data_IF_574132045241
#
_entry.id   IF_574132045241
#
_cell.length_a   1.000
_cell.length_b   1.000
_cell.length_c   1.000
_cell.angle_alpha   90.00
_cell.angle_beta   90.00
_cell.angle_gamma   90.00
#
_symmetry.space_group_name_H-M   'P 1'
#
loop_
_entity.id
_entity.type
_entity.pdbx_description
1 polymer ?
#
# COMPACT_ATOMS: atom_id res chain seq x y z
N UNK A 1 33.84 18.37 21.16
CA UNK A 1 33.31 17.96 19.26
C UNK A 1 31.57 17.94 19.44
N UNK A 2 30.80 19.31 19.75
CA UNK A 2 29.21 18.73 19.88
C UNK A 2 28.96 18.28 18.30
N UNK A 3 28.01 16.67 18.64
CA UNK A 3 27.53 16.62 17.19
C UNK A 3 26.40 17.28 17.00
N UNK A 4 26.37 18.20 16.12
CA UNK A 4 24.85 19.29 15.87
C UNK A 4 24.23 17.77 15.77
N UNK A 5 23.17 17.85 16.50
CA UNK A 5 22.33 17.05 16.07
C UNK A 5 20.92 17.62 14.66
N UNK A 6 21.10 16.40 13.72
CA UNK A 6 19.97 17.00 12.15
C UNK A 6 18.62 16.96 13.13
N UNK A 7 18.48 18.30 12.85
CA UNK A 7 17.13 18.63 12.87
C UNK A 7 16.58 18.26 11.88
N UNK A 8 15.32 17.20 12.30
CA UNK A 8 14.16 16.06 11.44
C UNK A 8 13.38 16.98 10.66
N UNK A 9 14.34 17.13 8.81
CA UNK A 9 13.16 17.41 7.81
C UNK A 9 11.86 18.11 8.50
N UNK A 10 11.38 18.90 8.02
CA UNK A 10 9.73 19.13 8.04
C UNK A 10 9.23 18.52 6.83
N UNK A 11 8.24 17.65 7.36
CA UNK A 11 7.12 16.79 5.91
C UNK A 11 7.34 17.35 4.89
N UNK A 12 7.30 17.26 3.66
CA UNK A 12 6.57 17.85 2.71
C UNK A 12 5.20 17.44 2.57
N UNK A 13 4.29 19.12 2.18
CA UNK A 13 2.96 18.74 1.78
C UNK A 13 2.22 17.56 1.30
N UNK A 14 3.01 16.75 0.56
CA UNK A 14 2.48 15.83 0.14
C UNK A 14 3.35 13.96 0.70
N UNK A 15 3.79 14.29 1.59
CA UNK A 15 4.14 13.25 2.94
C UNK A 15 2.96 12.89 3.77
N UNK A 16 2.13 11.62 3.87
CA UNK A 16 1.79 11.24 4.70
C UNK A 16 0.80 9.65 4.53
N UNK A 17 -0.30 9.82 5.53
CA UNK A 17 -0.99 8.20 5.19
C UNK A 17 -2.49 8.45 4.87
N UNK A 18 -3.09 8.07 3.50
CA UNK A 18 -4.07 7.93 3.60
C UNK A 18 -4.53 6.59 3.40
N UNK A 19 -6.14 6.65 4.27
CA UNK A 19 -6.85 5.39 4.28
C UNK A 19 -7.52 5.17 3.79
N UNK A 20 -8.97 4.29 3.41
CA UNK A 20 -10.43 4.74 3.11
C UNK A 20 -10.74 3.31 2.79
N UNK A 21 -11.64 2.97 3.02
CA UNK A 21 -12.47 1.43 2.85
C UNK A 21 -13.78 1.56 1.86
N UNK A 22 -13.95 0.25 1.30
CA UNK A 22 -14.57 0.43 -0.23
C UNK A 22 -15.57 -1.09 0.08
N UNK A 23 -17.04 -1.64 -0.42
CA UNK A 23 -17.23 -2.77 -0.03
C UNK A 23 -16.79 -3.62 -0.90
N UNK A 24 -16.43 -5.37 -1.11
CA UNK A 24 -15.73 -5.83 -1.99
C UNK A 24 -16.32 -6.55 -2.93
N UNK A 25 -16.65 -5.56 -3.94
CA UNK A 25 -17.59 -5.39 -5.27
C UNK A 25 -17.03 -4.87 -6.17
N UNK A 26 -17.06 -5.83 -7.75
CA UNK A 26 -16.50 -4.99 -8.79
C UNK A 26 -16.21 -3.39 -9.03
N UNK A 27 -17.35 -2.49 -8.73
CA UNK A 27 -16.98 -1.00 -8.79
C UNK A 27 -16.67 0.13 -8.38
N UNK A 28 -16.23 -1.16 -6.42
CA UNK A 28 -14.98 -0.45 -6.11
C UNK A 28 -13.46 -0.53 -6.77
N UNK A 29 -13.20 -1.18 -8.07
CA UNK A 29 -12.26 -1.12 -8.30
C UNK A 29 -11.74 0.15 -9.52
N UNK A 30 -12.65 0.81 -10.06
CA UNK A 30 -12.58 1.99 -10.95
C UNK A 30 -12.50 2.75 -9.69
N UNK A 31 -13.53 3.01 -8.32
CA UNK A 31 -13.17 4.26 -7.53
C UNK A 31 -12.06 3.87 -6.92
N UNK A 32 -11.94 3.41 -6.57
CA UNK A 32 -10.34 2.99 -5.50
C UNK A 32 -9.19 3.73 -6.95
N UNK A 33 -9.48 3.70 -8.03
CA UNK A 33 -8.80 4.23 -9.05
C UNK A 33 -8.57 5.31 -8.96
N UNK A 34 -9.97 6.03 -8.99
CA UNK A 34 -10.17 7.71 -9.37
C UNK A 34 -9.78 8.13 -7.48
N UNK A 35 -10.02 7.22 -6.67
CA UNK A 35 -9.81 7.62 -5.14
C UNK A 35 -8.06 7.99 -5.37
N UNK A 36 -7.54 7.13 -5.44
CA UNK A 36 -5.72 7.68 -5.40
C UNK A 36 -5.02 8.27 -6.66
N UNK A 37 -5.77 8.50 -7.94
CA UNK A 37 -5.52 9.74 -8.79
C UNK A 37 -6.27 10.92 -8.06
N UNK A 38 -6.97 11.27 -7.60
CA UNK A 38 -7.49 12.57 -6.77
C UNK A 38 -6.49 12.68 -5.52
N UNK A 39 -6.23 11.97 -4.85
CA UNK A 39 -5.52 12.14 -3.47
C UNK A 39 -3.69 12.55 -4.14
N UNK A 40 -3.25 11.92 -5.12
CA UNK A 40 -1.83 12.55 -5.66
C UNK A 40 -2.23 13.75 -6.41
N UNK A 41 -3.31 14.23 -7.19
CA UNK A 41 -3.43 15.14 -7.44
C UNK A 41 -3.43 16.27 -6.74
N UNK A 42 -4.33 15.81 -5.32
CA UNK A 42 -4.67 17.33 -4.37
C UNK A 42 -3.22 17.10 -3.28
N UNK A 43 -2.49 16.46 -3.29
CA UNK A 43 -1.32 16.63 -2.40
C UNK A 43 -0.39 17.13 -3.35
N UNK A 44 -0.44 17.09 -4.65
CA UNK A 44 0.99 17.58 -5.36
C UNK A 44 2.05 17.00 -5.22
N UNK A 45 1.71 15.26 -5.11
CA UNK A 45 3.03 14.51 -5.17
C UNK A 45 3.96 14.81 -6.69
N UNK A 46 5.37 14.84 -6.20
CA UNK A 46 5.96 15.05 -7.65
C UNK A 46 6.23 13.52 -7.82
N UNK A 47 5.23 12.94 -8.50
CA UNK A 47 4.82 11.90 -9.51
C UNK A 47 5.39 11.97 -10.97
N UNK A 48 6.10 11.26 -11.46
CA UNK A 48 5.82 11.18 -12.74
C UNK A 48 4.29 10.63 -13.33
N UNK A 49 4.32 10.85 -15.09
CA UNK A 49 2.93 10.28 -15.32
C UNK A 49 3.03 9.07 -15.53
N UNK A 50 4.64 8.01 -15.88
CA UNK A 50 4.30 6.39 -15.90
C UNK A 50 4.44 5.76 -14.75
N UNK A 51 4.74 6.67 -13.02
CA UNK A 51 4.78 5.70 -12.02
C UNK A 51 3.16 6.32 -11.43
N UNK A 52 2.04 6.89 -12.29
CA UNK A 52 1.02 7.27 -12.01
C UNK A 52 0.26 6.39 -12.61
N UNK A 53 0.18 5.90 -13.58
CA UNK A 53 0.09 5.16 -14.86
C UNK A 53 0.48 3.48 -14.38
N UNK A 54 1.64 3.32 -13.58
CA UNK A 54 1.70 1.48 -13.09
C UNK A 54 1.37 1.69 -11.49
N UNK A 55 1.40 2.83 -10.73
CA UNK A 55 0.63 2.99 -9.82
C UNK A 55 -0.84 2.52 -9.72
N UNK A 56 -2.12 3.00 -10.42
CA UNK A 56 -3.50 2.93 -11.09
C UNK A 56 -3.92 1.85 -11.35
N UNK A 57 -3.06 1.48 -12.19
CA UNK A 57 -2.93 -0.60 -12.83
C UNK A 57 -2.53 -1.09 -11.40
N UNK A 58 -1.66 -0.86 -10.79
CA UNK A 58 -1.43 -1.72 -9.53
C UNK A 58 -2.98 -1.58 -8.56
N UNK A 59 -3.61 -0.95 -8.29
CA UNK A 59 -3.98 -0.28 -7.42
C UNK A 59 -5.38 -1.09 -8.07
N UNK A 60 -5.41 -1.25 -9.44
CA UNK A 60 -6.88 -1.92 -10.02
C UNK A 60 -6.55 -3.73 -9.69
N UNK A 61 -5.27 -4.55 -9.43
CA UNK A 61 -4.84 -5.31 -9.78
C UNK A 61 -4.99 -6.06 -8.31
N UNK A 62 -4.49 -5.07 -7.15
CA UNK A 62 -5.14 -5.46 -5.98
C UNK A 62 -6.31 -5.43 -4.87
N UNK A 63 -7.21 -4.42 -5.81
CA UNK A 63 -8.38 -4.17 -5.24
C UNK A 63 -9.39 -5.45 -5.85
N UNK A 64 -8.88 -5.60 -7.58
CA UNK A 64 -9.85 -6.74 -8.06
C UNK A 64 -9.31 -8.14 -7.67
N UNK A 65 -7.95 -8.77 -7.15
CA UNK A 65 -7.76 -9.68 -6.39
C UNK A 65 -8.64 -9.51 -4.92
N UNK A 66 -8.69 -8.76 -4.44
CA UNK A 66 -9.56 -8.75 -2.63
C UNK A 66 -10.69 -8.88 -3.36
N UNK A 67 -11.57 -8.26 -4.20
CA UNK A 67 -12.90 -8.46 -4.82
C UNK A 67 -13.24 -10.01 -5.10
N UNK A 68 -12.45 -10.33 -6.10
CA UNK A 68 -12.29 -11.85 -5.99
C UNK A 68 -12.50 -13.12 -5.76
N UNK A 69 -11.58 -12.87 -4.34
CA UNK A 69 -10.71 -13.78 -3.45
C UNK A 69 -11.34 -13.59 -2.28
N UNK A 70 -11.66 -12.85 -1.80
CA UNK A 70 -12.06 -12.24 -0.11
C UNK A 70 -13.74 -12.05 -0.12
N UNK A 71 -14.07 -11.44 -0.98
CA UNK A 71 -15.74 -11.20 -1.15
C UNK A 71 -16.45 -11.87 -0.35
N UNK A 72 -16.55 -13.24 0.19
CA UNK A 72 -16.92 -14.29 1.09
C UNK A 72 -16.95 -14.33 2.42
N UNK A 73 -15.62 -13.78 2.81
CA UNK A 73 -14.71 -13.62 4.16
C UNK A 73 -15.15 -12.28 4.32
N UNK A 74 -14.86 -11.50 3.33
CA UNK A 74 -14.59 -10.23 3.70
C UNK A 74 -15.65 -8.71 2.57
N UNK A 75 -16.62 -8.73 3.41
CA UNK A 75 -17.77 -7.60 2.65
C UNK A 75 -16.84 -6.40 2.61
N UNK A 76 -15.90 -6.01 3.06
CA UNK A 76 -15.08 -4.79 2.71
C UNK A 76 -13.80 -5.26 2.60
N UNK A 77 -12.89 -4.21 2.09
CA UNK A 77 -11.70 -4.40 1.76
C UNK A 77 -10.91 -2.85 2.19
N UNK A 78 -9.87 -2.74 2.28
CA UNK A 78 -9.35 -1.05 3.07
C UNK A 78 -8.14 -1.29 1.89
N UNK A 79 -7.94 0.60 1.62
CA UNK A 79 -7.00 0.64 0.55
C UNK A 79 -6.04 1.66 1.30
N UNK A 80 -4.83 1.60 1.19
CA UNK A 80 -4.15 2.89 1.81
C UNK A 80 -2.60 3.24 0.91
N UNK A 81 -2.85 4.58 1.34
CA UNK A 81 -1.93 4.80 0.41
C UNK A 81 -0.46 5.92 0.98
N UNK A 82 0.51 5.29 1.56
CA UNK A 82 1.37 5.95 2.10
C UNK A 82 2.10 6.66 0.98
N UNK A 83 2.64 8.04 1.37
CA UNK A 83 3.96 8.41 0.23
C UNK A 83 4.98 9.37 1.13
N UNK A 84 5.73 8.97 1.24
CA UNK A 84 7.08 9.92 1.20
C UNK A 84 7.97 10.60 0.50
N UNK A 85 9.53 11.10 1.00
CA UNK A 85 9.74 11.85 -0.09
C UNK A 85 10.20 11.16 -0.79
N UNK A 86 10.57 9.64 -0.92
CA UNK A 86 11.36 9.02 -1.69
C UNK A 86 10.64 8.10 -2.39
N UNK A 87 9.53 7.89 -1.86
CA UNK A 87 8.48 6.22 -1.75
C UNK A 87 6.95 6.55 -1.90
N UNK A 88 6.25 6.09 -2.69
CA UNK A 88 4.97 5.79 -2.94
C UNK A 88 4.29 4.34 -2.60
N UNK A 89 3.70 4.08 -1.57
CA UNK A 89 3.23 2.56 -1.29
C UNK A 89 1.93 2.36 -1.13
N UNK A 90 1.10 1.82 -1.97
CA UNK A 90 0.21 1.49 -2.03
C UNK A 90 -0.62 -0.19 -1.25
N UNK A 91 -1.38 -0.32 -0.64
CA UNK A 91 -1.70 -1.56 0.03
C UNK A 91 -3.21 -1.88 -0.08
N UNK A 92 -3.76 -3.00 -0.09
CA UNK A 92 -4.79 -3.41 -0.10
C UNK A 92 -4.99 -4.26 1.26
N UNK A 93 -5.72 -3.84 1.87
CA UNK A 93 -6.31 -4.92 3.23
C UNK A 93 -7.35 -5.92 2.95
N UNK A 94 -7.88 -6.98 3.28
CA UNK A 94 -8.91 -7.80 3.21
C UNK A 94 -8.45 -9.02 4.28
N UNK A 95 -9.72 -9.60 4.49
CA UNK A 95 -10.33 -10.47 5.54
C UNK A 95 -9.46 -12.01 5.22
N UNK A 96 -9.33 -12.60 4.27
CA UNK A 96 -8.88 -13.57 3.58
C UNK A 96 -7.58 -13.86 3.96
N UNK A 97 -7.30 -15.11 4.74
CA UNK A 97 -5.97 -15.47 5.04
C UNK A 97 -5.04 -16.25 3.73
N UNK A 98 -5.36 -15.88 2.74
CA UNK A 98 -4.87 -16.88 1.73
C UNK A 98 -3.46 -15.96 1.00
N UNK A 99 -2.40 -16.72 1.00
CA UNK A 99 -1.29 -15.61 0.51
C UNK A 99 -1.27 -16.05 -1.00
N UNK A 100 -1.19 -15.24 -1.91
CA UNK A 100 -1.41 -15.04 -3.19
C UNK A 100 0.35 -15.80 -3.74
N UNK A 101 -0.35 -17.10 -4.17
CA UNK A 101 1.29 -17.75 -4.61
C UNK A 101 1.80 -16.91 -5.64
N UNK A 102 1.23 -16.26 -6.56
CA UNK A 102 2.09 -15.35 -7.95
C UNK A 102 3.30 -14.41 -6.93
N UNK A 103 3.36 -14.01 -5.67
CA UNK A 103 4.17 -13.15 -5.09
C UNK A 103 5.66 -13.84 -4.91
N UNK A 104 5.62 -15.50 -4.40
CA UNK A 104 6.31 -16.33 -4.01
C UNK A 104 7.22 -16.10 -5.42
N UNK A 105 8.73 -16.07 -4.56
CA UNK A 105 9.86 -15.52 -6.06
C UNK A 105 9.47 -16.64 -7.20
N UNK A 106 9.83 -18.18 -7.21
CA UNK A 106 9.93 -19.37 -7.60
C UNK A 106 8.40 -19.88 -8.52
N UNK A 107 7.10 -19.49 -8.07
CA UNK A 107 6.09 -19.61 -8.79
C UNK A 107 5.49 -19.20 -10.39
N UNK A 108 6.12 -20.00 -11.18
CA UNK A 108 5.44 -19.69 -12.87
C UNK A 108 3.76 -20.38 -13.10
N UNK A 109 3.03 -20.42 -12.15
CA UNK A 109 1.98 -21.43 -12.94
C UNK A 109 0.55 -20.64 -12.46
N UNK A 110 -0.26 -20.76 -13.27
CA UNK A 110 -1.51 -20.35 -13.18
C UNK A 110 -2.23 -19.76 -12.00
N UNK A 111 -2.34 -18.79 -12.02
CA UNK A 111 -3.38 -18.26 -11.02
C UNK A 111 -3.01 -16.36 -10.49
N UNK A 112 -3.79 -15.84 -11.19
CA UNK A 112 -3.53 -14.24 -11.36
C UNK A 112 -2.72 -13.43 -12.30
N UNK A 113 -3.09 -13.50 -13.32
CA UNK A 113 -1.77 -12.98 -14.37
C UNK A 113 -2.10 -11.14 -13.54
N UNK A 114 -3.24 -10.74 -12.69
CA UNK A 114 -2.55 -9.54 -12.01
C UNK A 114 -1.82 -9.38 -11.26
N UNK A 115 -1.17 -9.94 -10.10
CA UNK A 115 -0.50 -9.84 -9.59
C UNK A 115 0.83 -10.35 -9.72
N UNK A 116 0.94 -10.85 -11.17
CA UNK A 116 2.58 -11.05 -12.18
C UNK A 116 2.65 -10.05 -12.54
N UNK A 117 1.96 -8.76 -12.61
CA UNK A 117 1.93 -7.66 -13.66
C UNK A 117 2.29 -6.49 -12.36
N UNK A 118 1.77 -6.75 -11.37
CA UNK A 118 1.71 -5.95 -10.19
C UNK A 118 3.48 -6.23 -9.60
N UNK A 119 3.93 -7.43 -9.83
CA UNK A 119 5.19 -7.82 -9.67
C UNK A 119 6.64 -7.21 -10.74
N UNK A 120 5.35 -7.32 -11.91
CA UNK A 120 6.67 -7.18 -13.20
C UNK A 120 6.56 -5.46 -12.85
N UNK A 121 5.59 -4.38 -13.36
CA UNK A 121 5.63 -3.24 -12.64
C UNK A 121 6.40 -2.48 -11.99
N UNK A 122 6.28 -3.36 -10.74
CA UNK A 122 7.09 -3.13 -9.58
C UNK A 122 8.70 -3.33 -9.58
N UNK A 123 8.98 -4.10 -10.51
CA UNK A 123 10.54 -4.88 -10.64
C UNK A 123 11.06 -3.36 -11.76
N UNK A 124 10.26 -3.41 -12.96
CA UNK A 124 10.64 -2.08 -13.51
C UNK A 124 10.92 -0.69 -13.15
N UNK A 125 10.28 -0.73 -12.17
CA UNK A 125 10.42 1.14 -11.22
C UNK A 125 11.23 0.80 -10.75
N UNK A 126 12.11 -0.52 -10.10
CA UNK A 126 13.25 -0.60 -9.18
C UNK A 126 12.30 -0.38 -7.78
N UNK A 127 11.01 -0.77 -7.77
CA UNK A 127 10.45 -0.90 -6.33
C UNK A 127 10.22 -2.40 -5.74
N UNK A 128 9.11 -2.55 -5.15
CA UNK A 128 8.85 -4.06 -4.75
C UNK A 128 7.72 -4.37 -4.17
N UNK A 129 7.31 -5.67 -3.85
CA UNK A 129 5.78 -5.68 -3.71
C UNK A 129 5.84 -7.04 -2.95
N UNK A 130 5.13 -7.25 -2.05
CA UNK A 130 4.84 -8.54 -1.04
C UNK A 130 3.55 -8.44 -0.58
N UNK A 131 3.30 -9.67 0.20
CA UNK A 131 2.17 -9.77 1.37
C UNK A 131 2.32 -10.00 2.66
N UNK A 132 1.84 -9.01 3.28
CA UNK A 132 1.49 -9.60 4.84
C UNK A 132 0.49 -9.92 5.44
N UNK A 133 0.87 -11.10 6.76
CA UNK A 133 -0.84 -11.30 7.61
C UNK A 133 -1.28 -10.20 8.42
N UNK A 134 -2.36 -10.15 8.36
CA UNK A 134 -2.66 -9.22 9.53
C UNK A 134 -3.30 -10.25 11.07
N UNK A 135 -2.74 -9.59 12.33
CA UNK A 135 -3.13 -9.99 13.24
C UNK A 135 -4.43 -10.58 13.49
N UNK A 136 -5.43 -10.03 12.63
CA UNK A 136 -6.75 -10.51 12.84
C UNK A 136 -6.80 -11.70 11.63
N UNK A 137 -6.21 -12.15 11.26
CA UNK A 137 -6.07 -13.56 10.41
C UNK A 137 -6.13 -12.89 8.65
N UNK A 138 -6.10 -12.28 8.46
CA UNK A 138 -6.71 -11.65 7.05
C UNK A 138 -5.06 -11.48 6.20
N UNK A 139 -5.22 -10.33 5.26
CA UNK A 139 -3.55 -10.15 4.57
C UNK A 139 -3.84 -8.52 4.23
N UNK A 140 -2.84 -8.37 3.48
CA UNK A 140 -2.32 -6.78 3.48
C UNK A 140 -1.43 -7.56 1.98
N UNK A 141 -1.66 -6.87 0.56
CA UNK A 141 -0.92 -6.68 -0.25
C UNK A 141 -0.60 -5.85 -0.42
N UNK A 142 0.70 -5.51 -1.02
CA UNK A 142 1.37 -3.92 -1.28
C UNK A 142 2.05 -3.98 -2.06
N UNK A 143 2.21 -2.54 -3.07
CA UNK A 143 3.35 -2.46 -3.87
C UNK A 143 4.03 -1.10 -3.31
N UNK A 144 5.56 -1.25 -3.60
CA UNK A 144 6.30 0.28 -3.19
C UNK A 144 7.18 0.77 -4.37
N UNK A 145 6.83 1.94 -4.77
CA UNK A 145 7.08 2.53 -6.07
C UNK A 145 8.54 4.00 -5.80
N UNK A 146 9.17 3.87 -6.18
CA UNK A 146 10.48 4.95 -5.96
C UNK A 146 9.32 6.52 -6.59
N UNK A 147 9.29 7.35 -5.72
CA UNK A 147 8.71 8.51 -6.25
C UNK A 147 9.83 9.64 -7.33
N UNK A 148 11.04 9.19 -7.56
CA UNK A 148 12.09 10.07 -8.08
C UNK A 148 12.91 9.34 -8.50
N UNK A 149 13.90 9.33 -9.38
CA UNK A 149 14.70 8.45 -9.65
C UNK A 149 15.90 8.17 -8.50
N UNK A 150 16.17 9.06 -7.93
CA UNK A 150 16.73 9.15 -6.77
C UNK A 150 16.54 8.67 -5.80
N UNK A 151 15.46 8.30 -5.51
CA UNK A 151 14.77 7.57 -4.83
C UNK A 151 15.35 5.78 -4.34
N UNK A 152 15.79 5.80 -5.97
CA UNK A 152 16.67 4.35 -6.20
C UNK A 152 18.13 4.20 -4.97
N UNK A 153 18.66 5.03 -4.72
CA UNK A 153 19.22 5.23 -3.91
C UNK A 153 19.37 5.08 -2.24
N UNK A 154 18.10 5.28 -1.97
CA UNK A 154 17.92 5.23 -0.52
C UNK A 154 17.09 3.08 -0.44
N UNK A 155 17.43 2.77 0.74
CA UNK A 155 16.97 1.11 0.47
C UNK A 155 15.40 1.51 1.13
N UNK A 156 15.40 0.69 -0.02
CA UNK A 156 13.06 0.24 0.32
C UNK A 156 13.20 0.01 1.42
N UNK A 157 14.10 -1.30 2.24
CA UNK A 157 13.93 -1.82 3.22
C UNK A 157 13.18 -0.93 4.58
N UNK A 158 13.81 0.32 4.38
CA UNK A 158 13.84 1.60 5.69
C UNK A 158 12.42 1.79 5.84
N UNK A 159 11.68 1.92 4.49
CA UNK A 159 10.32 3.13 4.54
C UNK A 159 9.36 1.81 4.58
N UNK A 160 9.70 0.15 4.11
CA UNK A 160 8.55 -0.98 4.68
C UNK A 160 8.59 -1.05 6.43
N UNK A 161 9.47 -0.58 6.89
CA UNK A 161 9.56 -0.78 8.39
C UNK A 161 8.75 0.32 9.10
N UNK A 162 9.58 1.88 8.59
CA UNK A 162 8.67 2.87 9.09
C UNK A 162 7.64 2.51 8.81
N UNK A 163 6.64 1.99 7.69
CA UNK A 163 5.13 2.33 7.88
C UNK A 163 4.51 1.07 7.97
N UNK A 164 5.51 0.17 8.74
CA UNK A 164 4.78 -1.10 9.70
C UNK A 164 5.11 -0.24 11.09
N UNK A 165 5.82 0.34 11.49
CA UNK A 165 5.91 1.16 12.85
C UNK A 165 4.61 1.84 13.34
N UNK A 166 4.07 2.54 12.17
CA UNK A 166 3.32 3.32 12.39
C UNK A 166 1.70 3.34 11.95
N UNK A 167 2.03 1.68 11.34
CA UNK A 167 0.32 0.51 11.79
C UNK A 167 0.37 0.27 12.96
N UNK A 168 1.81 -0.01 13.71
CA UNK A 168 1.86 -0.65 14.96
C UNK A 168 0.89 0.57 15.58
N UNK A 169 1.69 1.65 16.02
CA UNK A 169 1.26 2.77 16.49
C UNK A 169 -0.31 3.19 16.49
N UNK A 170 -0.98 3.50 15.29
CA UNK A 170 -2.32 3.97 14.90
C UNK A 170 -3.07 2.65 15.26
N UNK A 171 -2.74 1.23 15.35
CA UNK A 171 -3.58 0.22 15.99
C UNK A 171 -3.48 -0.02 17.52
N UNK A 172 -2.70 0.90 18.49
CA UNK A 172 -3.27 0.63 19.62
C UNK A 172 -4.46 0.70 20.18
N UNK A 173 -4.84 -0.21 21.20
CA UNK A 173 -6.17 -0.75 21.36
C UNK A 173 -6.85 0.35 22.26
N UNK A 174 -8.43 0.49 21.23
CA UNK A 174 -9.40 1.39 21.79
C UNK A 174 -9.68 1.17 22.77
N UNK A 175 -9.40 2.19 23.49
CA UNK A 175 -9.73 2.45 25.03
C UNK A 175 -11.44 2.00 25.21
N UNK A 176 -12.16 1.13 25.54
CA UNK A 176 -13.66 0.74 25.57
C UNK A 176 -14.14 1.74 26.78
N UNK A 177 -15.17 2.32 26.59
CA UNK A 177 -15.61 3.24 27.49
C UNK A 177 -15.89 2.14 28.74
N UNK A 178 -15.52 2.40 29.92
CA UNK A 178 -16.30 1.99 31.22
C UNK A 178 -17.64 2.25 31.43
N UNK A 179 -18.40 1.08 31.68
CA UNK A 179 -19.68 1.60 31.89
C UNK A 179 -19.89 2.15 33.33
N UNK A 180 -20.68 3.48 33.70
CA UNK A 180 -20.73 3.99 34.61
C UNK A 180 -21.87 3.29 35.53
N UNK A 181 -21.69 3.38 36.84
CA UNK A 181 -22.53 2.87 38.02
C UNK A 181 -24.43 3.09 37.99
#
# INVERSE_FOLDING_TARGET
>A
MESLGSVPARPKPYEGVWRFTAPAVEISVPQARHAVRDLLDRQGAPVSDETVQGLLLIVSELVTNAVRHAALLSPELAVEVAITTAWIRVSVEDSHPYRPKALERDYAQTGGRGLLLVREITREAGGSCDVEHTASGGKIVWALLPLTPEALMVPAARVIQEGREERERAGGPATSPRPAP
#
